data_IF_500804341168
#
_entry.id   IF_500804341168
#
_cell.length_a   1.000
_cell.length_b   1.000
_cell.length_c   1.000
_cell.angle_alpha   90.00
_cell.angle_beta   90.00
_cell.angle_gamma   90.00
#
_symmetry.space_group_name_H-M   'P 1'
#
loop_
_entity.id
_entity.type
_entity.pdbx_description
1 polymer ?
#
# COMPACT_ATOMS: atom_id res chain seq x y z
N UNK A 1 -6.67 -4.00 6.29
CA UNK A 1 -6.16 -2.55 5.93
C UNK A 1 -5.51 -3.19 4.33
N UNK A 2 -6.46 -2.32 3.07
CA UNK A 2 -5.54 -2.10 2.17
C UNK A 2 -4.98 -1.09 1.73
N UNK A 3 -3.68 -1.08 1.40
CA UNK A 3 -2.75 0.52 1.42
C UNK A 3 -2.53 0.28 -0.68
N UNK A 4 -2.84 1.41 -1.42
CA UNK A 4 -3.26 1.54 -2.36
C UNK A 4 -1.80 2.64 -2.73
N UNK A 5 -0.50 2.14 -3.06
CA UNK A 5 0.43 2.55 -3.49
C UNK A 5 0.39 3.52 -4.93
N UNK A 6 -0.67 4.39 -4.83
CA UNK A 6 -0.24 5.63 -5.90
C UNK A 6 1.31 5.73 -6.93
N UNK A 7 0.27 5.55 -8.26
CA UNK A 7 1.72 5.39 -8.96
C UNK A 7 2.75 6.26 -8.80
N UNK A 8 4.15 6.61 -9.22
CA UNK A 8 4.63 7.98 -9.32
C UNK A 8 4.46 8.02 -10.94
N UNK A 9 4.27 9.32 -11.33
CA UNK A 9 3.81 9.13 -12.80
C UNK A 9 4.46 8.59 -13.37
N UNK A 10 4.22 7.44 -14.44
CA UNK A 10 5.33 6.91 -15.27
C UNK A 10 5.42 7.49 -16.64
N UNK A 11 6.48 8.16 -16.33
CA UNK A 11 6.63 8.90 -17.78
C UNK A 11 6.63 8.14 -18.82
N UNK A 12 5.61 7.56 -19.79
CA UNK A 12 5.21 7.01 -20.85
C UNK A 12 6.76 7.17 -21.55
N UNK A 13 7.58 6.25 -21.81
CA UNK A 13 8.62 6.63 -23.17
C UNK A 13 7.78 6.28 -24.28
N UNK A 14 8.56 7.16 -25.28
CA UNK A 14 7.97 6.67 -26.85
C UNK A 14 8.90 5.87 -27.41
N UNK A 15 8.23 4.27 -27.44
CA UNK A 15 8.57 3.32 -28.30
C UNK A 15 8.89 4.38 -29.30
N UNK A 16 10.26 3.65 -30.22
CA UNK A 16 10.68 4.42 -31.34
C UNK A 16 9.70 4.50 -32.51
N UNK A 17 9.27 4.90 -33.06
CA UNK A 17 9.32 5.25 -35.17
C UNK A 17 10.09 4.02 -35.29
N UNK A 18 9.54 3.42 -36.44
CA UNK A 18 10.64 2.43 -37.54
C UNK A 18 11.21 3.71 -38.29
N UNK A 19 12.23 3.18 -38.38
CA UNK A 19 13.53 3.55 -39.26
C UNK A 19 13.04 3.69 -40.91
N UNK A 20 12.42 4.23 -41.35
CA UNK A 20 13.03 3.57 -42.95
C UNK A 20 14.21 4.58 -43.41
N UNK A 21 14.86 3.01 -43.85
CA UNK A 21 16.27 3.62 -44.46
C UNK A 21 15.63 3.81 -45.67
N UNK A 22 16.83 4.91 -46.65
CA UNK A 22 16.77 4.35 -47.99
C UNK A 22 18.51 5.06 -47.67
N UNK A 23 19.08 4.29 -48.84
CA UNK A 23 20.44 4.37 -49.56
C UNK A 23 20.96 4.72 -50.53
N UNK A 24 21.84 6.16 -50.82
CA UNK A 24 22.55 6.20 -52.12
C UNK A 24 23.29 7.50 -51.29
N UNK A 25 24.69 7.74 -51.62
CA UNK A 25 25.90 7.79 -52.61
C UNK A 25 27.07 8.41 -52.57
N UNK A 26 28.15 7.76 -52.58
CA UNK A 26 29.55 8.36 -52.88
C UNK A 26 29.70 9.81 -52.28
N UNK A 27 31.42 9.92 -51.90
CA UNK A 27 32.51 10.59 -52.67
C UNK A 27 33.18 11.27 -51.93
N UNK A 28 34.24 11.12 -51.73
CA UNK A 28 35.27 12.40 -51.42
C UNK A 28 35.62 12.67 -49.89
N UNK A 29 36.98 13.14 -49.45
CA UNK A 29 38.41 13.05 -49.62
C UNK A 29 39.49 13.64 -48.33
N UNK A 30 40.41 12.97 -48.53
CA UNK A 30 41.54 13.23 -47.96
C UNK A 30 41.65 13.91 -46.67
N UNK A 31 42.86 13.48 -46.13
CA UNK A 31 43.94 14.72 -44.95
C UNK A 31 43.41 14.51 -43.46
N UNK A 32 45.13 14.59 -42.54
CA UNK A 32 45.83 14.04 -42.85
C UNK A 32 47.03 14.67 -41.62
N UNK A 33 47.93 13.97 -41.04
CA UNK A 33 48.91 14.11 -40.28
C UNK A 33 48.41 14.19 -38.28
N UNK A 34 49.44 13.00 -37.27
CA UNK A 34 50.69 12.54 -37.35
C UNK A 34 51.20 13.37 -36.41
N UNK A 35 51.51 12.62 -35.23
CA UNK A 35 53.13 12.36 -34.75
C UNK A 35 52.93 11.97 -33.18
N UNK A 36 52.86 10.73 -32.82
CA UNK A 36 54.47 10.10 -32.82
C UNK A 36 55.19 10.29 -31.57
N UNK A 37 55.93 9.36 -30.53
CA UNK A 37 56.33 8.23 -30.41
C UNK A 37 56.01 7.22 -29.27
N UNK A 38 56.72 6.12 -28.92
CA UNK A 38 57.01 5.29 -28.66
C UNK A 38 57.63 5.08 -27.25
N UNK A 39 58.16 3.82 -26.67
CA UNK A 39 58.08 2.50 -27.27
C UNK A 39 58.00 2.06 -25.37
N UNK A 40 57.61 0.68 -25.12
CA UNK A 40 57.52 -0.93 -25.18
C UNK A 40 58.53 -1.57 -24.00
N UNK A 41 58.72 -2.82 -23.71
CA UNK A 41 57.77 -4.26 -24.60
C UNK A 41 57.27 -5.18 -23.48
N UNK A 42 56.43 -6.00 -24.25
CA UNK A 42 56.39 -7.34 -24.30
C UNK A 42 55.74 -8.00 -22.81
N UNK A 43 54.72 -8.86 -22.74
CA UNK A 43 54.70 -10.51 -24.03
C UNK A 43 52.87 -10.89 -23.58
N UNK A 44 52.59 -11.18 -25.00
CA UNK A 44 51.65 -12.41 -25.52
C UNK A 44 50.83 -13.26 -24.25
N UNK A 45 49.27 -13.40 -24.26
CA UNK A 45 49.04 -14.59 -25.39
C UNK A 45 47.05 -14.40 -25.45
N UNK A 46 47.01 -14.60 -26.29
CA UNK A 46 44.95 -14.59 -26.59
C UNK A 46 44.08 -15.27 -26.00
N UNK A 47 42.97 -14.63 -26.35
CA UNK A 47 41.50 -15.44 -26.29
C UNK A 47 40.31 -14.19 -25.39
N UNK A 48 39.45 -13.67 -26.24
CA UNK A 48 38.10 -13.01 -26.54
C UNK A 48 36.73 -13.86 -25.83
N UNK A 49 35.63 -13.17 -25.94
CA UNK A 49 35.22 -12.65 -24.73
C UNK A 49 33.81 -13.28 -23.83
N UNK A 50 34.05 -12.63 -22.65
CA UNK A 50 32.25 -12.68 -21.79
C UNK A 50 31.48 -13.31 -21.81
N UNK A 51 30.81 -14.21 -20.58
CA UNK A 51 29.61 -14.38 -21.13
C UNK A 51 28.47 -14.24 -19.72
N UNK A 52 28.19 -12.68 -19.91
CA UNK A 52 27.36 -12.40 -18.89
C UNK A 52 25.63 -12.52 -18.84
N UNK A 53 25.39 -13.29 -18.76
CA UNK A 53 23.97 -13.65 -18.55
C UNK A 53 23.01 -12.90 -18.19
N UNK A 54 22.18 -12.32 -18.90
CA UNK A 54 21.01 -11.49 -19.13
C UNK A 54 20.06 -12.51 -18.42
N UNK A 55 19.73 -12.24 -17.25
CA UNK A 55 18.55 -12.73 -16.61
C UNK A 55 17.28 -12.10 -17.10
N UNK A 56 16.44 -12.38 -18.33
CA UNK A 56 15.44 -11.95 -19.17
C UNK A 56 13.97 -11.77 -18.01
N UNK A 57 14.07 -10.71 -17.50
CA UNK A 57 12.42 -10.36 -17.19
C UNK A 57 11.16 -10.61 -17.86
N UNK A 58 11.28 -12.16 -17.61
CA UNK A 58 9.09 -12.33 -18.39
C UNK A 58 8.60 -10.80 -17.82
N UNK A 59 8.17 -10.13 -19.05
CA UNK A 59 6.74 -9.11 -19.25
C UNK A 59 5.50 -10.19 -19.14
N UNK A 60 5.02 -9.79 -18.03
CA UNK A 60 3.66 -10.68 -17.72
C UNK A 60 2.62 -10.78 -19.31
N UNK A 61 2.06 -11.99 -19.55
CA UNK A 61 1.38 -12.31 -20.80
C UNK A 61 -0.21 -11.21 -20.64
N UNK A 62 -0.79 -10.90 -21.74
CA UNK A 62 -2.10 -10.83 -21.14
C UNK A 62 -2.68 -11.59 -21.28
N UNK A 63 -3.97 -11.68 -20.47
CA UNK A 63 -4.49 -12.78 -19.93
C UNK A 63 -5.43 -13.60 -21.09
N UNK A 64 -5.63 -14.95 -21.19
CA UNK A 64 -6.05 -15.09 -22.77
C UNK A 64 -7.24 -15.23 -23.51
N UNK A 65 -7.10 -14.43 -24.62
CA UNK A 65 -8.32 -14.44 -24.76
C UNK A 65 -9.64 -15.15 -25.47
N UNK A 66 -10.50 -15.40 -24.88
CA UNK A 66 -11.80 -16.11 -25.09
C UNK A 66 -12.77 -15.39 -24.96
N UNK A 67 -12.95 -14.32 -26.39
CA UNK A 67 -13.91 -13.97 -26.55
C UNK A 67 -14.28 -12.82 -27.72
N UNK A 68 -14.75 -13.07 -29.38
CA UNK A 68 -14.89 -12.71 -30.20
C UNK A 68 -15.64 -11.51 -30.38
N UNK A 69 -15.03 -10.49 -29.97
CA UNK A 69 -15.84 -8.80 -30.07
C UNK A 69 -15.15 -8.05 -28.96
N UNK A 70 -13.98 -8.00 -29.19
CA UNK A 70 -12.97 -6.73 -28.40
C UNK A 70 -12.55 -5.88 -29.27
N UNK A 71 -12.92 -4.31 -29.13
CA UNK A 71 -12.20 -3.50 -29.99
C UNK A 71 -10.17 -3.56 -29.76
N UNK A 72 -9.79 -3.79 -30.84
CA UNK A 72 -8.34 -3.70 -30.82
C UNK A 72 -8.06 -2.24 -31.05
N UNK A 73 -7.34 -1.60 -29.66
CA UNK A 73 -6.85 -0.33 -29.85
C UNK A 73 -5.20 -0.63 -30.53
N UNK A 74 -4.31 0.41 -31.09
CA UNK A 74 -3.37 0.37 -31.80
C UNK A 74 -1.81 0.42 -30.77
N UNK A 75 -2.88 0.94 -29.95
CA UNK A 75 -1.70 1.49 -27.95
C UNK A 75 -2.50 1.62 -27.26
N UNK A 76 -1.71 0.43 -26.13
CA UNK A 76 -2.47 -0.08 -24.99
C UNK A 76 -1.25 0.43 -24.16
N UNK A 77 -1.31 0.50 -22.78
CA UNK A 77 -0.40 0.08 -21.72
C UNK A 77 -1.18 -0.52 -20.22
N UNK A 78 -0.89 -1.12 -19.26
CA UNK A 78 -1.27 -0.95 -18.11
C UNK A 78 -0.57 -0.38 -16.50
N UNK A 79 -0.75 -0.36 -15.71
CA UNK A 79 -0.87 0.62 -15.13
C UNK A 79 -0.99 -0.48 -13.52
N UNK A 80 -0.21 -1.03 -12.50
CA UNK A 80 -0.44 -1.82 -11.58
C UNK A 80 -0.31 -1.38 -10.49
N UNK A 81 -1.33 -1.12 -9.79
CA UNK A 81 -1.48 -0.70 -8.30
C UNK A 81 -1.16 -1.52 -7.49
N UNK A 82 0.40 -1.47 -6.55
CA UNK A 82 0.47 -2.26 -5.32
C UNK A 82 -0.50 -2.12 -4.05
N UNK A 83 -1.16 -3.53 -3.61
CA UNK A 83 -1.94 -3.92 -2.79
C UNK A 83 -1.25 -4.49 -1.33
N UNK A 84 -1.15 -3.56 -0.47
CA UNK A 84 -0.53 -4.57 0.62
C UNK A 84 -1.83 -4.48 1.56
N UNK A 85 -2.19 -6.21 2.19
CA UNK A 85 -3.33 -6.27 2.60
C UNK A 85 -2.39 -7.07 4.43
N UNK A 86 -2.98 -6.19 5.25
CA UNK A 86 -2.85 -6.93 6.76
C UNK A 86 -3.89 -6.64 7.46
N UNK A 87 -3.75 -7.78 8.77
CA UNK A 87 -4.75 -6.98 10.23
C UNK A 87 -3.89 -7.09 11.39
N UNK A 88 -4.54 -6.11 12.03
CA UNK A 88 -4.22 -6.26 13.78
C UNK A 88 -5.53 -6.34 14.53
N UNK A 89 -5.50 -6.94 15.55
CA UNK A 89 -6.17 -7.43 16.33
C UNK A 89 -5.72 -6.52 18.08
N UNK A 90 -6.57 -6.07 18.73
CA UNK A 90 -6.72 -5.16 19.65
C UNK A 90 -7.65 -5.57 21.05
N UNK A 91 -6.83 -5.87 21.86
CA UNK A 91 -7.86 -6.60 23.31
C UNK A 91 -7.79 -5.56 24.10
N UNK A 92 -9.15 -4.67 25.24
CA UNK A 92 -8.97 -3.83 25.63
C UNK A 92 -9.68 -4.84 27.39
N UNK A 93 -8.75 -5.36 28.00
CA UNK A 93 -9.54 -5.70 28.88
C UNK A 93 -10.42 -4.95 30.34
N UNK A 94 -11.33 -5.48 30.63
CA UNK A 94 -11.72 -4.70 31.53
C UNK A 94 -12.73 -3.80 31.62
N UNK A 95 -13.25 -3.71 30.09
CA UNK A 95 -13.63 -2.96 29.63
C UNK A 95 -15.01 -1.38 29.94
N UNK A 96 -15.59 -2.40 30.95
CA UNK A 96 -16.48 -1.85 31.54
C UNK A 96 -15.92 -0.97 32.78
N UNK A 97 -14.81 -1.46 33.03
CA UNK A 97 -14.16 -0.34 34.42
C UNK A 97 -13.37 0.65 33.45
N UNK A 98 -13.45 1.30 32.04
CA UNK A 98 -13.16 2.36 31.15
C UNK A 98 -13.20 3.67 31.81
N UNK A 99 -12.35 4.63 32.25
CA UNK A 99 -12.85 5.58 33.27
C UNK A 99 -12.57 7.04 32.22
N UNK A 100 -12.36 6.94 30.50
CA UNK A 100 -12.46 7.60 29.85
C UNK A 100 -13.39 8.11 29.97
N UNK A 101 -13.59 9.59 30.12
CA UNK A 101 -14.55 10.53 29.58
C UNK A 101 -14.77 10.58 28.37
N UNK A 102 -15.92 11.41 27.85
CA UNK A 102 -16.35 11.85 26.66
C UNK A 102 -15.03 12.67 26.05
N UNK A 103 -14.50 12.35 24.82
CA UNK A 103 -13.66 13.08 24.15
C UNK A 103 -12.16 12.68 24.74
N UNK A 104 -12.32 11.84 25.46
CA UNK A 104 -10.65 10.97 26.37
C UNK A 104 -10.93 9.60 25.12
N UNK A 105 -9.24 8.99 25.11
CA UNK A 105 -9.23 8.32 24.04
C UNK A 105 -8.01 7.49 24.69
N UNK A 106 -8.26 5.71 24.43
CA UNK A 106 -7.59 4.87 24.26
C UNK A 106 -6.62 5.01 23.46
N UNK A 107 -5.48 4.50 23.24
CA UNK A 107 -4.94 4.14 21.92
C UNK A 107 -4.18 2.89 21.94
N UNK A 108 -4.09 2.32 20.90
CA UNK A 108 -3.19 1.18 21.19
C UNK A 108 -1.95 0.72 20.49
N UNK A 109 -1.13 0.01 21.09
CA UNK A 109 0.25 -0.48 20.52
C UNK A 109 0.48 -0.02 19.08
N UNK A 110 1.37 0.71 18.99
CA UNK A 110 1.78 0.67 17.07
C UNK A 110 1.53 -0.21 16.22
N UNK A 111 1.39 -0.86 15.44
CA UNK A 111 1.34 -1.66 14.53
C UNK A 111 1.84 -1.08 13.17
N UNK A 112 2.27 -2.50 12.00
CA UNK A 112 2.48 -2.47 10.36
C UNK A 112 2.42 -3.72 9.77
N UNK A 113 1.92 -3.65 8.50
CA UNK A 113 2.23 -5.01 8.10
C UNK A 113 3.34 -5.15 7.72
N UNK A 114 4.65 -5.13 8.57
CA UNK A 114 5.73 -5.73 7.90
C UNK A 114 6.60 -5.47 9.64
N UNK A 115 7.98 -6.16 9.93
CA UNK A 115 8.73 -5.84 11.14
C UNK A 115 9.13 -4.24 10.85
N UNK A 116 9.55 -4.43 9.28
CA UNK A 116 10.58 -3.00 8.51
C UNK A 116 10.10 -2.13 8.05
N UNK A 117 8.37 -2.08 8.10
CA UNK A 117 7.62 -1.34 7.45
C UNK A 117 7.58 -0.01 8.15
N UNK A 118 8.12 0.96 7.59
CA UNK A 118 8.09 2.78 7.85
C UNK A 118 6.83 3.36 8.28
N UNK A 119 5.11 2.74 7.37
CA UNK A 119 3.56 3.07 7.72
C UNK A 119 3.66 2.22 9.40
N UNK A 120 3.51 3.49 10.29
CA UNK A 120 3.15 2.66 11.48
C UNK A 120 1.91 3.56 11.65
N UNK A 121 0.72 2.56 11.88
CA UNK A 121 -0.63 2.50 12.38
C UNK A 121 -0.96 2.72 13.67
N UNK A 122 -1.75 3.16 14.84
CA UNK A 122 -2.39 2.60 15.48
C UNK A 122 -3.89 2.92 15.59
N UNK A 123 -5.13 2.20 16.71
CA UNK A 123 -5.84 2.37 16.41
C UNK A 123 -6.41 3.41 17.97
N UNK A 124 -7.49 4.02 17.89
CA UNK A 124 -8.29 5.08 18.85
C UNK A 124 -9.14 4.56 19.52
N UNK A 125 -9.79 4.75 20.45
CA UNK A 125 -11.25 4.21 20.93
C UNK A 125 -11.37 5.07 21.39
N UNK A 126 -12.99 6.42 21.61
CA UNK A 126 -13.21 6.98 22.57
C UNK A 126 -14.19 6.35 23.32
N UNK A 127 -14.07 5.46 24.37
CA UNK A 127 -15.08 4.78 24.74
C UNK A 127 -16.80 5.01 25.09
N UNK A 128 -16.70 6.68 25.39
CA UNK A 128 -17.58 7.57 25.38
C UNK A 128 -18.26 8.41 24.77
N UNK A 129 -17.92 8.38 23.24
CA UNK A 129 -17.86 8.76 22.00
C UNK A 129 -16.62 10.63 22.41
N UNK A 130 -16.83 10.31 21.01
CA UNK A 130 -15.82 11.71 20.59
C UNK A 130 -16.63 13.27 21.27
N UNK A 131 -17.57 13.27 21.24
CA UNK A 131 -18.26 14.80 21.70
C UNK A 131 -19.96 14.58 21.63
N UNK A 132 -20.81 15.31 21.98
CA UNK A 132 -21.85 15.24 22.19
C UNK A 132 -22.73 14.88 21.27
N UNK A 133 -22.46 15.01 19.79
CA UNK A 133 -23.19 14.24 19.01
C UNK A 133 -23.27 12.39 18.68
N UNK A 134 -21.75 12.17 19.67
CA UNK A 134 -21.43 10.78 19.51
C UNK A 134 -21.38 9.88 21.13
N UNK A 135 -22.06 11.29 21.91
CA UNK A 135 -21.91 10.64 23.69
C UNK A 135 -22.60 9.04 23.92
N UNK A 136 -23.59 8.54 23.18
CA UNK A 136 -24.39 7.36 23.10
C UNK A 136 -23.49 6.38 22.61
N UNK A 137 -22.55 6.28 21.79
CA UNK A 137 -21.63 6.09 20.74
C UNK A 137 -20.08 5.38 21.11
N UNK A 138 -19.52 4.24 20.88
CA UNK A 138 -17.70 4.29 20.89
C UNK A 138 -17.61 4.89 19.39
N UNK A 139 -17.04 5.44 19.60
CA UNK A 139 -15.92 5.90 18.19
C UNK A 139 -14.97 5.29 18.13
N UNK A 140 -13.88 4.88 17.04
CA UNK A 140 -13.22 4.05 16.30
C UNK A 140 -12.38 4.43 15.24
N UNK A 141 -10.96 5.04 15.40
CA UNK A 141 -10.34 5.47 14.42
C UNK A 141 -8.95 4.50 14.26
N UNK A 142 -8.84 4.48 13.16
CA UNK A 142 -7.13 4.53 12.69
C UNK A 142 -6.33 5.16 11.97
N UNK A 143 -5.09 5.58 13.29
CA UNK A 143 -3.89 7.07 13.16
C UNK A 143 -2.85 6.41 11.96
N UNK A 144 -2.55 7.04 11.23
CA UNK A 144 -1.40 7.15 10.66
C UNK A 144 -0.24 7.86 11.54
N UNK A 145 0.24 6.97 12.33
CA UNK A 145 1.34 7.56 13.21
C UNK A 145 2.58 8.08 12.39
N UNK A 146 2.87 7.36 11.69
CA UNK A 146 4.53 7.77 11.14
C UNK A 146 4.61 7.29 9.19
N UNK A 147 5.10 7.95 8.77
CA UNK A 147 5.01 7.51 7.14
C UNK A 147 6.09 8.20 6.64
N UNK A 148 7.04 7.35 6.00
CA UNK A 148 8.48 8.22 5.07
C UNK A 148 7.89 8.92 3.71
N UNK A 149 6.67 8.89 3.28
CA UNK A 149 5.87 9.39 2.60
C UNK A 149 5.24 10.99 2.55
N UNK A 150 5.00 11.29 1.79
CA UNK A 150 3.45 12.73 1.90
C UNK A 150 2.38 12.08 2.40
N UNK A 151 1.66 11.19 1.43
CA UNK A 151 0.58 10.76 1.66
C UNK A 151 0.51 9.06 2.12
N UNK A 152 -0.49 8.31 2.19
CA UNK A 152 -0.72 6.50 1.85
C UNK A 152 -2.26 6.93 1.81
N UNK A 153 -2.91 6.36 1.09
CA UNK A 153 -4.57 5.45 0.80
C UNK A 153 -4.56 4.30 1.05
N UNK A 154 -5.65 4.36 1.67
CA UNK A 154 -5.96 3.26 2.94
C UNK A 154 -7.59 2.79 2.81
N UNK A 155 -8.31 1.87 2.84
CA UNK A 155 -9.19 1.15 2.63
C UNK A 155 -8.97 0.08 3.94
N UNK A 156 -10.05 0.34 5.17
CA UNK A 156 -9.93 0.23 6.57
C UNK A 156 -11.55 -0.85 6.94
N UNK A 157 -11.28 -2.08 7.59
CA UNK A 157 -12.90 -2.39 8.17
C UNK A 157 -12.16 -2.49 9.54
N UNK A 158 -13.05 -1.94 10.34
CA UNK A 158 -13.23 -2.42 11.70
C UNK A 158 -14.37 -3.59 12.22
N UNK A 159 -14.25 -4.89 12.71
CA UNK A 159 -15.26 -5.19 13.53
C UNK A 159 -14.55 -5.50 14.83
N UNK A 160 -15.87 -6.12 15.90
CA UNK A 160 -15.58 -6.79 17.32
C UNK A 160 -15.16 -8.06 17.19
N UNK A 161 -14.64 -9.09 17.92
CA UNK A 161 -14.61 -10.43 17.67
C UNK A 161 -15.55 -10.62 18.86
N UNK A 162 -16.72 -11.70 18.62
CA UNK A 162 -17.35 -12.34 19.43
C UNK A 162 -16.34 -13.48 20.65
N UNK A 163 -17.37 -14.19 21.50
CA UNK A 163 -17.18 -15.52 22.56
C UNK A 163 -16.09 -16.40 21.24
N UNK A 164 -16.42 -16.65 20.60
CA UNK A 164 -16.39 -17.74 19.19
C UNK A 164 -14.96 -17.21 17.89
N UNK A 165 -15.01 -16.08 18.46
CA UNK A 165 -13.59 -15.18 17.63
C UNK A 165 -13.90 -14.67 15.83
N UNK A 166 -15.25 -15.00 16.04
CA UNK A 166 -16.45 -14.49 14.88
C UNK A 166 -16.15 -13.14 14.97
N UNK A 167 -16.26 -12.13 13.58
CA UNK A 167 -16.16 -11.13 13.20
C UNK A 167 -17.60 -10.76 13.77
N UNK A 168 -18.07 -9.72 14.14
CA UNK A 168 -19.74 -9.36 13.80
C UNK A 168 -19.13 -7.41 14.06
N UNK A 169 -20.83 -6.93 13.81
CA UNK A 169 -20.46 -5.58 13.83
C UNK A 169 -19.74 -4.77 12.43
N UNK A 170 -18.96 -5.03 12.01
CA UNK A 170 -18.62 -5.01 10.76
C UNK A 170 -18.82 -3.71 10.24
N UNK A 171 -17.53 -2.59 9.94
CA UNK A 171 -17.52 -1.10 9.26
C UNK A 171 -16.62 -1.17 8.42
N UNK A 172 -16.60 -1.15 7.29
CA UNK A 172 -15.89 -0.78 5.98
C UNK A 172 -15.62 0.60 5.75
N UNK A 173 -14.45 1.06 5.43
CA UNK A 173 -14.66 2.51 4.89
C UNK A 173 -14.85 2.14 3.72
N UNK A 174 -16.06 2.99 2.86
CA UNK A 174 -17.01 3.02 1.10
C UNK A 174 -15.87 3.50 0.47
N UNK A 175 -14.28 4.04 0.14
CA UNK A 175 -13.23 3.77 -0.18
C UNK A 175 -12.07 4.07 0.63
N UNK A 176 -11.08 4.49 -0.47
CA UNK A 176 -9.94 4.79 0.07
C UNK A 176 -9.65 5.72 0.68
N UNK A 177 -9.31 6.43 1.93
CA UNK A 177 -9.27 7.83 2.24
C UNK A 177 -7.37 8.04 2.35
N UNK A 178 -7.37 9.18 2.27
CA UNK A 178 -6.27 9.46 2.17
C UNK A 178 -5.64 10.11 3.80
N UNK A 179 -4.24 9.22 3.98
CA UNK A 179 -3.74 9.79 5.49
C UNK A 179 -2.55 10.51 5.15
N UNK A 180 -2.01 11.33 5.92
CA UNK A 180 -0.97 12.01 6.28
C UNK A 180 -0.60 11.74 7.22
N UNK A 181 0.63 11.86 7.87
CA UNK A 181 1.29 11.72 8.86
C UNK A 181 0.28 12.56 10.02
N UNK A 182 -0.13 11.78 11.49
CA UNK A 182 -0.88 12.22 12.58
C UNK A 182 -2.37 12.37 12.07
N UNK A 183 -2.79 12.07 10.81
CA UNK A 183 -3.94 12.01 10.32
C UNK A 183 -4.76 10.57 10.84
N UNK A 184 -6.20 10.55 10.93
CA UNK A 184 -6.65 9.94 11.27
C UNK A 184 -7.96 9.65 10.48
N UNK A 185 -9.05 8.23 10.36
CA UNK A 185 -10.04 8.20 9.39
C UNK A 185 -10.94 6.97 9.93
N UNK A 186 -12.08 6.98 10.36
CA UNK A 186 -13.26 6.66 11.23
C UNK A 186 -14.34 6.04 11.54
N UNK A 187 -15.30 5.76 11.85
CA UNK A 187 -16.20 5.86 12.41
C UNK A 187 -16.52 6.78 13.98
N UNK A 188 -17.59 7.84 13.72
CA UNK A 188 -17.28 8.27 14.70
C UNK A 188 -18.67 7.68 15.73
N UNK A 189 -19.71 6.95 14.92
CA UNK A 189 -20.55 6.25 15.51
C UNK A 189 -20.23 4.66 15.18
N UNK A 190 -19.19 4.03 15.63
CA UNK A 190 -19.10 2.67 15.29
C UNK A 190 -20.05 1.87 16.00
N UNK A 191 -20.67 1.75 17.21
CA UNK A 191 -21.83 0.77 17.99
C UNK A 191 -21.73 1.80 18.79
N UNK A 192 -23.27 1.32 19.12
CA UNK A 192 -24.06 2.48 20.40
C UNK A 192 -23.21 1.42 21.54
N UNK A 193 -23.71 2.36 22.80
CA UNK A 193 -22.57 2.09 23.91
C UNK A 193 -23.82 1.08 24.68
N UNK A 194 -25.14 1.32 24.68
CA UNK A 194 -26.26 0.20 25.23
C UNK A 194 -25.77 -1.36 24.28
N UNK A 195 -25.73 -1.15 23.42
CA UNK A 195 -25.92 -2.31 22.62
C UNK A 195 -24.39 -3.19 23.33
N UNK A 196 -23.48 -2.94 23.20
CA UNK A 196 -22.02 -2.93 23.65
C UNK A 196 -22.27 -3.60 24.92
N UNK A 197 -22.58 -3.16 25.82
CA UNK A 197 -22.41 -3.45 26.93
C UNK A 197 -23.43 -4.33 27.61
N UNK A 198 -24.73 -4.45 26.48
CA UNK A 198 -25.73 -5.61 26.71
C UNK A 198 -24.91 -6.60 27.00
N UNK A 199 -24.56 -7.36 28.19
CA UNK A 199 -24.17 -8.89 27.88
C UNK A 199 -24.98 -9.72 27.00
N UNK A 200 -26.16 -10.00 26.54
CA UNK A 200 -27.01 -10.45 25.49
C UNK A 200 -26.45 -10.62 24.25
N UNK A 201 -26.16 -9.82 24.26
CA UNK A 201 -25.26 -9.20 22.69
C UNK A 201 -23.76 -10.22 22.93
N UNK A 202 -23.39 -10.57 23.62
CA UNK A 202 -21.99 -11.10 23.55
C UNK A 202 -20.77 -11.12 22.97
N UNK A 203 -20.85 -9.22 23.23
CA UNK A 203 -19.87 -8.24 22.62
C UNK A 203 -18.25 -8.21 23.20
N UNK A 204 -18.57 -8.51 24.43
CA UNK A 204 -17.62 -8.53 25.88
C UNK A 204 -17.26 -9.44 26.63
N UNK A 205 -16.98 -10.63 26.23
CA UNK A 205 -16.74 -12.21 26.71
C UNK A 205 -15.54 -11.65 27.54
N UNK A 206 -15.66 -11.87 28.91
CA UNK A 206 -14.72 -11.75 30.06
C UNK A 206 -14.88 -10.54 30.08
N UNK A 207 -15.17 -9.30 30.02
CA UNK A 207 -15.43 -7.48 30.11
C UNK A 207 -14.05 -7.55 29.03
N UNK A 208 -13.86 -7.99 28.35
CA UNK A 208 -12.61 -7.68 27.10
C UNK A 208 -13.92 -7.06 25.98
N UNK A 209 -13.12 -6.17 25.29
CA UNK A 209 -13.65 -5.51 24.00
C UNK A 209 -12.36 -5.95 23.24
N UNK A 210 -12.59 -7.09 22.32
CA UNK A 210 -11.28 -7.26 21.03
C UNK A 210 -11.92 -6.70 19.53
N UNK A 211 -11.38 -5.56 19.64
CA UNK A 211 -11.40 -5.13 18.13
C UNK A 211 -10.14 -5.75 17.14
N UNK A 212 -10.79 -5.67 16.07
CA UNK A 212 -10.19 -6.55 14.56
C UNK A 212 -10.68 -5.76 13.51
N UNK A 213 -8.77 -5.13 13.00
CA UNK A 213 -9.12 -4.23 11.73
C UNK A 213 -8.17 -4.86 11.01
N UNK A 214 -9.30 -4.62 9.71
CA UNK A 214 -8.42 -5.20 8.59
C UNK A 214 -8.56 -3.83 7.64
#
# INVERSE_FOLDING_TARGET
MALARLPVVSECSPQQTARVSVAAGSSGSVNAAASAAAAAAAAVVAGAPSSSTMSVSRVPSPPPSSEANTPVAENWCYTQVKVVKFSYMWTINNFSFCREEMGEVLKSSTFSAGVNDKLKWCLRVNPKGLDEESKDYLSLYLLLVSCNKTEVRAKFKFSILNAKREETKAMESQRAYRFVQGKDWGFKKFIRRDFLLDEANGLLPDDKLTIFCE
#
